data_IF_143480038626
#
_entry.id   IF_143480038626
#
_cell.length_a   1.000
_cell.length_b   1.000
_cell.length_c   1.000
_cell.angle_alpha   90.00
_cell.angle_beta   90.00
_cell.angle_gamma   90.00
#
_symmetry.space_group_name_H-M   'P 1'
#
loop_
_entity.id
_entity.type
_entity.pdbx_description
1 polymer ?
#
# COMPACT_ATOMS: atom_id res chain seq x y z
N UNK A 1 3.59 18.44 2.52
CA UNK A 1 3.89 18.29 0.99
C UNK A 1 3.37 16.82 0.94
N UNK A 2 2.53 16.76 0.07
CA UNK A 2 2.35 15.37 -0.13
C UNK A 2 3.04 14.34 -0.79
N UNK A 3 3.36 13.64 -0.01
CA UNK A 3 4.08 12.44 -0.88
C UNK A 3 3.57 11.30 -1.59
N UNK A 4 3.88 11.82 -2.58
CA UNK A 4 2.84 10.58 -3.64
C UNK A 4 4.67 9.28 -3.88
N UNK A 5 3.96 8.04 -3.52
CA UNK A 5 5.07 6.82 -3.65
C UNK A 5 5.12 6.76 -4.93
N UNK A 6 6.13 6.83 -5.58
CA UNK A 6 6.60 6.64 -7.13
C UNK A 6 7.41 5.38 -6.97
N UNK A 7 8.11 4.98 -8.05
CA UNK A 7 8.97 3.86 -8.42
C UNK A 7 10.49 4.03 -7.46
N UNK A 8 10.76 5.32 -7.92
CA UNK A 8 12.12 5.60 -7.31
C UNK A 8 12.18 6.06 -5.80
N UNK A 9 11.02 5.77 -5.07
CA UNK A 9 10.58 5.82 -3.20
C UNK A 9 10.75 4.43 -2.91
N UNK A 10 10.47 3.70 -3.91
CA UNK A 10 10.37 1.82 -3.34
C UNK A 10 11.80 1.72 -3.07
N UNK A 11 12.19 0.75 -1.79
CA UNK A 11 13.65 0.18 -1.56
C UNK A 11 13.66 -1.40 -2.46
N UNK A 12 12.20 -2.05 -2.37
CA UNK A 12 12.38 -3.10 -2.54
C UNK A 12 12.42 -3.86 -3.74
N UNK A 13 11.86 -5.23 -4.42
CA UNK A 13 12.02 -5.35 -5.79
C UNK A 13 10.40 -5.77 -5.99
N UNK A 14 10.17 -5.54 -7.27
CA UNK A 14 8.32 -5.61 -7.16
C UNK A 14 8.18 -6.28 -8.74
N UNK A 15 6.85 -6.83 -9.03
CA UNK A 15 6.57 -7.08 -10.30
C UNK A 15 6.05 -6.32 -10.85
N UNK A 16 6.37 -5.61 -12.13
CA UNK A 16 5.44 -4.87 -12.99
C UNK A 16 4.78 -5.50 -13.97
N UNK A 17 3.75 -4.66 -13.63
CA UNK A 17 2.64 -5.27 -14.38
C UNK A 17 2.14 -4.51 -15.27
N UNK A 18 1.33 -5.04 -16.24
CA UNK A 18 0.54 -4.30 -17.90
C UNK A 18 -0.48 -3.77 -17.08
N UNK A 19 -1.47 -3.68 -15.85
CA UNK A 19 -2.67 -3.60 -15.34
C UNK A 19 -2.38 -2.35 -15.29
N UNK A 20 -3.01 -1.08 -15.40
CA UNK A 20 -3.12 0.13 -14.72
C UNK A 20 -4.39 0.50 -13.51
N UNK A 21 -4.26 0.36 -13.11
CA UNK A 21 -5.12 0.22 -11.68
C UNK A 21 -5.52 1.84 -11.41
N UNK A 22 -7.33 2.06 -11.57
CA UNK A 22 -7.52 2.95 -11.55
C UNK A 22 -7.57 3.38 -9.90
N UNK A 23 -7.47 4.79 -9.23
CA UNK A 23 -7.44 4.49 -7.61
C UNK A 23 -8.40 4.35 -7.14
N UNK A 24 -10.12 4.95 -7.35
CA UNK A 24 -10.94 5.28 -7.26
C UNK A 24 -11.52 3.85 -7.29
N UNK A 25 -11.52 3.11 -8.10
CA UNK A 25 -11.81 2.01 -8.28
C UNK A 25 -11.47 0.94 -8.04
N UNK A 26 -10.10 1.42 -7.38
CA UNK A 26 -9.20 -0.13 -6.65
C UNK A 26 -9.61 0.01 -5.19
N UNK A 27 -10.39 1.51 -4.50
CA UNK A 27 -10.54 1.02 -2.83
C UNK A 27 -12.18 0.90 -2.57
N UNK A 28 -12.84 1.49 -3.93
CA UNK A 28 -14.19 1.57 -3.37
C UNK A 28 -15.03 0.03 -4.51
N UNK A 29 -14.86 0.39 -5.93
CA UNK A 29 -15.34 -1.20 -6.23
C UNK A 29 -14.65 -2.57 -6.42
N UNK A 30 -13.34 -2.52 -6.00
CA UNK A 30 -12.61 -3.84 -6.07
C UNK A 30 -11.78 -3.62 -5.23
N UNK A 31 -12.32 -2.90 -3.91
CA UNK A 31 -12.02 -3.25 -2.65
C UNK A 31 -11.34 -4.53 -1.65
N UNK A 32 -12.64 -5.63 -2.21
CA UNK A 32 -12.60 -6.97 -2.00
C UNK A 32 -11.74 -7.59 -2.56
N UNK A 33 -11.17 -7.16 -3.98
CA UNK A 33 -10.31 -8.17 -4.21
C UNK A 33 -8.89 -8.17 -3.28
N UNK A 34 -8.28 -9.39 -3.67
CA UNK A 34 -6.75 -9.69 -3.13
C UNK A 34 -5.99 -8.69 -3.50
N UNK A 35 -4.87 -8.15 -2.11
CA UNK A 35 -4.31 -7.10 -2.24
C UNK A 35 -2.50 -8.37 -2.59
N UNK A 36 -1.53 -7.53 -3.46
CA UNK A 36 -0.73 -8.35 -3.81
C UNK A 36 0.23 -7.15 -3.47
N UNK A 37 0.94 -7.62 -2.05
CA UNK A 37 2.13 -6.92 -1.77
C UNK A 37 3.97 -7.36 -2.55
N UNK A 38 3.33 -7.84 -3.59
CA UNK A 38 5.18 -7.93 -4.80
C UNK A 38 4.60 -7.28 -5.75
N UNK A 39 3.24 -6.68 -6.07
CA UNK A 39 2.97 -5.53 -7.27
C UNK A 39 3.55 -4.47 -6.98
N UNK A 40 4.26 -3.95 -8.07
CA UNK A 40 4.88 -2.56 -7.94
C UNK A 40 3.00 -1.29 -7.91
N UNK A 41 2.67 -1.52 -8.73
CA UNK A 41 1.45 -0.85 -8.63
C UNK A 41 0.33 -1.08 -7.32
N UNK A 42 0.03 -1.76 -7.01
CA UNK A 42 -0.33 -1.95 -6.05
C UNK A 42 0.14 -1.57 -4.53
N UNK A 43 1.42 -1.79 -4.81
CA UNK A 43 1.85 -1.00 -3.55
C UNK A 43 2.29 0.40 -3.67
N UNK A 44 2.17 1.06 -4.23
CA UNK A 44 2.43 2.59 -4.67
C UNK A 44 0.96 2.94 -4.20
N UNK A 45 -0.10 2.41 -4.70
CA UNK A 45 -1.67 3.11 -4.58
C UNK A 45 -1.81 2.89 -3.18
N UNK A 46 -1.42 1.33 -2.52
CA UNK A 46 -1.22 1.38 -0.94
C UNK A 46 -0.65 1.83 -0.31
N UNK A 47 0.41 2.18 -0.42
CA UNK A 47 1.38 2.96 0.12
C UNK A 47 0.94 4.81 0.42
N UNK A 48 0.75 5.18 -0.68
CA UNK A 48 0.41 6.44 -1.02
C UNK A 48 -1.40 6.57 -0.44
N UNK A 49 -2.08 5.97 -0.27
CA UNK A 49 -3.19 6.20 0.45
C UNK A 49 -3.62 5.66 1.55
N UNK A 50 -2.59 5.12 2.32
CA UNK A 50 -1.89 5.09 4.26
C UNK A 50 -1.22 6.29 4.36
N UNK A 51 -0.02 6.83 3.84
CA UNK A 51 0.70 7.63 3.86
C UNK A 51 -0.40 9.38 4.11
N UNK A 52 -1.02 9.36 2.67
CA UNK A 52 -2.28 10.55 3.29
C UNK A 52 -3.47 10.16 4.32
N UNK A 53 -3.75 8.96 4.83
CA UNK A 53 -4.60 8.76 5.79
C UNK A 53 -4.10 8.74 7.09
N UNK A 54 -2.93 8.88 7.29
CA UNK A 54 -1.86 8.95 8.50
C UNK A 54 -1.21 9.98 8.39
N UNK A 55 -1.31 10.93 7.54
CA UNK A 55 -0.40 11.75 7.38
C UNK A 55 1.54 11.17 7.51
N UNK A 56 1.62 10.14 7.19
CA UNK A 56 3.39 9.78 7.16
C UNK A 56 4.35 10.87 6.64
N UNK A 57 5.49 10.69 7.29
CA UNK A 57 6.63 11.50 7.02
C UNK A 57 7.33 10.44 5.93
N UNK A 58 8.35 10.96 5.23
CA UNK A 58 9.07 9.71 4.16
C UNK A 58 9.66 8.45 4.85
N UNK A 59 9.98 8.74 5.85
CA UNK A 59 10.72 7.85 6.79
C UNK A 59 10.05 6.90 7.24
N UNK A 60 8.73 7.24 7.49
CA UNK A 60 7.43 6.53 8.15
C UNK A 60 7.05 5.51 6.81
N UNK A 61 6.90 6.23 6.03
CA UNK A 61 6.49 5.33 4.43
C UNK A 61 7.40 4.49 4.01
N UNK A 62 9.24 4.27 4.54
CA UNK A 62 9.94 3.21 3.95
C UNK A 62 9.72 2.19 4.91
N UNK A 63 9.13 2.51 6.65
CA UNK A 63 9.10 1.53 7.60
C UNK A 63 7.86 0.63 6.76
N UNK A 64 6.76 1.79 6.26
CA UNK A 64 5.18 1.06 5.61
C UNK A 64 5.66 0.03 4.66
N UNK A 65 6.68 0.52 3.44
CA UNK A 65 7.55 -0.48 2.59
C UNK A 65 7.63 -2.28 3.07
N UNK A 66 8.27 -2.34 4.20
CA UNK A 66 8.52 -3.19 5.05
C UNK A 66 7.59 -3.69 5.38
N UNK A 67 6.50 -2.89 5.91
CA UNK A 67 5.29 -3.84 7.23
C UNK A 67 4.29 -4.26 5.80
N UNK A 68 4.36 -3.50 4.86
CA UNK A 68 3.14 -4.31 3.98
C UNK A 68 3.87 -5.30 3.47
N UNK A 69 4.99 -5.74 3.44
CA UNK A 69 5.91 -6.96 2.60
C UNK A 69 6.04 -7.87 3.44
N UNK A 70 5.82 -7.68 4.85
CA UNK A 70 6.49 -9.05 5.54
C UNK A 70 5.59 -8.92 7.01
N UNK A 71 4.93 -8.38 7.48
CA UNK A 71 4.21 -8.41 8.51
C UNK A 71 2.89 -7.85 8.34
N UNK A 72 2.50 -8.20 7.66
CA UNK A 72 0.83 -8.26 7.16
C UNK A 72 0.24 -9.56 7.85
N UNK A 73 -0.99 -9.65 8.64
CA UNK A 73 -1.35 -10.58 9.37
C UNK A 73 -2.25 -11.75 8.38
N UNK A 74 -2.30 -13.12 8.44
CA UNK A 74 -2.93 -13.86 7.43
C UNK A 74 -4.18 -13.58 6.71
N UNK A 75 -5.13 -12.57 8.07
CA UNK A 75 -6.76 -12.14 7.46
C UNK A 75 -6.36 -11.76 6.51
N UNK A 76 -5.13 -10.00 6.58
CA UNK A 76 -5.33 -9.08 5.59
C UNK A 76 -5.65 -9.19 4.06
N UNK A 77 -6.46 -10.06 3.89
CA UNK A 77 -6.34 -10.69 2.29
C UNK A 77 -6.90 -9.95 1.11
N UNK A 78 -7.81 -9.28 2.02
CA UNK A 78 -8.08 -8.20 0.80
C UNK A 78 -7.84 -6.30 0.60
N UNK A 79 -7.70 -5.85 -0.12
CA UNK A 79 -7.16 -4.42 -0.44
C UNK A 79 -7.76 -3.70 0.66
N UNK A 80 -9.40 -3.84 1.11
CA UNK A 80 -9.69 -3.09 2.25
C UNK A 80 -9.15 -3.10 3.49
N UNK A 81 -9.35 -5.17 3.60
CA UNK A 81 -8.65 -5.46 5.24
C UNK A 81 -7.52 -4.39 4.87
N UNK A 82 -6.30 -4.73 4.20
CA UNK A 82 -5.42 -4.13 4.41
C UNK A 82 -4.97 -3.22 5.18
N UNK A 83 -5.79 -1.68 4.14
CA UNK A 83 -5.63 -0.88 4.49
C UNK A 83 -6.18 -0.08 5.90
N UNK A 84 -7.42 -0.80 6.16
CA UNK A 84 -7.95 -0.87 7.35
C UNK A 84 -7.43 -1.46 8.63
N UNK A 85 -6.45 -2.51 8.67
CA UNK A 85 -5.66 -3.21 9.29
C UNK A 85 -4.47 -2.36 9.74
N UNK A 86 -3.51 -1.83 8.88
CA UNK A 86 -2.66 -0.95 8.65
C UNK A 86 -3.05 0.23 9.20
N UNK A 87 -3.98 0.85 8.56
CA UNK A 87 -4.25 2.20 9.33
C UNK A 87 -5.02 1.78 10.70
N UNK A 88 -5.06 1.24 11.42
CA UNK A 88 -5.12 0.99 12.76
C UNK A 88 -3.94 0.35 14.03
N UNK A 89 -2.89 -0.41 13.26
CA UNK A 89 -1.92 -1.32 13.47
C UNK A 89 -0.60 -0.64 13.33
N UNK A 90 -0.31 0.48 12.25
CA UNK A 90 0.95 0.56 12.14
C UNK A 90 1.69 1.44 13.15
N UNK A 91 2.45 1.47 13.70
CA UNK A 91 3.26 2.08 14.97
C UNK A 91 4.94 2.60 13.96
N UNK A 92 4.46 3.99 13.83
CA UNK A 92 5.80 4.79 13.31
C UNK A 92 6.49 5.60 13.76
#
# INVERSE_FOLDING_TARGET
MRLHVSEDFLQLEYTKELKNYDEARYFEEEANEPFDAHSLQQMQIMMTRIGEAMELDAYSLKKLEVFLRTELPFFAVTRRLVFQWVTQNFLY
#
